data_IF_509816734412
#
_entry.id   IF_509816734412
#
_cell.length_a   1.000
_cell.length_b   1.000
_cell.length_c   1.000
_cell.angle_alpha   90.00
_cell.angle_beta   90.00
_cell.angle_gamma   90.00
#
_symmetry.space_group_name_H-M   'P 1'
#
loop_
_entity.id
_entity.type
_entity.pdbx_description
1 polymer ?
#
# COMPACT_ATOMS: atom_id res chain seq x y z
N UNK A 1 -20.13 4.30 -9.01
CA UNK A 1 -21.09 3.21 -8.79
C UNK A 1 -20.54 1.83 -7.93
N UNK A 2 -19.09 1.09 -8.54
CA UNK A 2 -18.56 0.03 -7.53
C UNK A 2 -18.40 0.05 -6.13
N UNK A 3 -17.87 1.63 -5.66
CA UNK A 3 -18.25 2.00 -4.41
C UNK A 3 -19.25 2.15 -3.91
N UNK A 4 -20.25 3.07 -4.55
CA UNK A 4 -21.28 3.08 -3.92
C UNK A 4 -22.51 1.94 -4.20
N UNK A 5 -22.23 0.89 -5.16
CA UNK A 5 -22.98 -0.49 -5.39
C UNK A 5 -22.61 -1.41 -3.90
N UNK A 6 -21.16 -1.31 -3.99
CA UNK A 6 -20.53 -2.25 -2.58
C UNK A 6 -21.26 -1.41 -1.36
N UNK A 7 -21.36 -0.25 -0.86
CA UNK A 7 -21.83 0.69 -0.14
C UNK A 7 -22.99 0.46 -0.04
N UNK A 8 -23.93 0.18 -0.73
CA UNK A 8 -25.74 0.49 -1.33
C UNK A 8 -24.97 -1.40 -0.64
N UNK A 9 -24.76 -2.34 -0.71
CA UNK A 9 -25.08 -3.38 -0.12
C UNK A 9 -24.57 -3.78 1.20
N UNK A 10 -23.42 -2.58 1.58
CA UNK A 10 -22.86 -2.45 2.98
C UNK A 10 -23.60 -1.56 3.81
N UNK A 11 -24.55 -0.86 3.47
CA UNK A 11 -25.51 0.04 3.97
C UNK A 11 -26.77 -0.86 4.16
N UNK A 12 -27.00 -1.33 3.10
CA UNK A 12 -28.17 -2.50 3.41
C UNK A 12 -28.01 -2.73 4.62
N UNK A 13 -26.61 -3.24 4.90
CA UNK A 13 -26.80 -3.95 6.75
C UNK A 13 -26.91 -3.40 7.66
N UNK A 14 -26.39 -2.35 7.26
CA UNK A 14 -26.75 -1.20 8.33
C UNK A 14 -28.40 -0.67 8.55
N UNK A 15 -29.26 -0.56 7.50
CA UNK A 15 -30.22 0.01 7.58
C UNK A 15 -31.48 -0.77 7.84
N UNK A 16 -30.98 -2.12 7.95
CA UNK A 16 -31.86 -3.47 8.29
C UNK A 16 -31.86 -3.53 10.11
N UNK A 17 -31.54 -2.20 10.87
CA UNK A 17 -31.29 -2.32 12.08
C UNK A 17 -32.33 -1.30 12.49
N UNK A 18 -32.93 -1.31 11.75
CA UNK A 18 -34.36 0.48 12.19
C UNK A 18 -34.80 -0.90 13.57
N UNK A 19 -34.86 0.28 14.67
CA UNK A 19 -36.25 -0.88 15.75
C UNK A 19 -37.27 -0.90 15.10
N UNK A 20 -37.91 -1.67 14.72
CA UNK A 20 -39.34 -2.32 14.79
C UNK A 20 -39.98 -2.06 16.07
N UNK A 21 -40.33 -1.02 16.62
CA UNK A 21 -41.68 -0.02 17.15
C UNK A 21 -42.91 -0.41 16.31
N UNK A 22 -43.88 -1.02 16.72
CA UNK A 22 -45.21 -1.19 15.89
C UNK A 22 -45.21 -2.41 14.52
N UNK A 23 -45.32 -3.39 15.28
CA UNK A 23 -45.58 -4.58 13.89
C UNK A 23 -46.47 -5.45 15.22
N UNK A 24 -47.16 -6.29 14.93
CA UNK A 24 -48.16 -7.21 15.56
C UNK A 24 -47.12 -8.88 15.66
N UNK A 25 -47.42 -9.53 16.69
CA UNK A 25 -46.95 -10.75 16.45
C UNK A 25 -47.03 -11.89 15.61
N UNK A 26 -45.76 -11.85 14.53
CA UNK A 26 -45.25 -12.62 13.83
C UNK A 26 -44.30 -12.77 14.33
N UNK A 27 -43.44 -14.05 14.46
CA UNK A 27 -42.47 -14.43 15.19
C UNK A 27 -41.11 -13.46 14.35
N UNK A 28 -40.87 -12.20 15.45
CA UNK A 28 -40.19 -11.45 14.78
C UNK A 28 -38.33 -11.91 14.23
N UNK A 29 -38.50 -13.37 14.74
CA UNK A 29 -37.21 -13.86 14.74
C UNK A 29 -36.65 -14.61 12.87
N UNK A 30 -38.16 -15.17 12.66
CA UNK A 30 -37.91 -15.83 10.92
C UNK A 30 -37.95 -14.71 10.42
N UNK A 31 -38.46 -13.50 10.14
CA UNK A 31 -38.63 -12.47 9.15
C UNK A 31 -37.11 -12.07 8.92
N UNK A 32 -36.34 -11.44 10.70
CA UNK A 32 -34.88 -11.38 10.66
C UNK A 32 -34.42 -12.31 9.98
N UNK A 33 -34.48 -13.26 10.02
CA UNK A 33 -33.42 -14.84 9.84
C UNK A 33 -33.39 -14.63 8.39
N UNK A 34 -35.09 -14.56 7.67
CA UNK A 34 -34.70 -14.12 5.99
C UNK A 34 -34.32 -13.45 5.60
N UNK A 35 -34.95 -11.94 6.04
CA UNK A 35 -33.85 -10.67 5.32
C UNK A 35 -32.17 -11.17 5.45
N UNK A 36 -31.54 -11.94 6.84
CA UNK A 36 -30.42 -11.82 6.78
C UNK A 36 -30.00 -13.28 5.83
N UNK A 37 -30.59 -14.21 5.23
CA UNK A 37 -30.15 -15.34 4.45
C UNK A 37 -30.50 -14.81 2.92
N UNK A 38 -31.35 -14.12 2.72
CA UNK A 38 -31.62 -13.09 1.57
C UNK A 38 -30.40 -12.33 1.32
N UNK A 39 -29.90 -11.47 2.40
CA UNK A 39 -28.79 -10.59 2.35
C UNK A 39 -27.49 -11.39 1.67
N UNK A 40 -27.07 -12.64 2.24
CA UNK A 40 -25.69 -13.30 2.83
C UNK A 40 -26.13 -14.07 0.64
N UNK A 41 -27.02 -14.39 0.57
CA UNK A 41 -27.52 -14.90 -0.68
C UNK A 41 -26.89 -13.64 -1.94
N UNK A 42 -27.45 -12.34 -1.51
CA UNK A 42 -27.30 -11.50 -2.53
C UNK A 42 -25.52 -10.99 -3.13
N UNK A 43 -25.09 -10.60 -1.54
CA UNK A 43 -23.79 -10.81 -1.31
C UNK A 43 -23.06 -11.53 -1.76
N UNK A 44 -22.62 -12.96 -1.56
CA UNK A 44 -22.53 -13.93 -2.48
C UNK A 44 -22.89 -14.31 -3.85
N UNK A 45 -23.72 -13.69 -4.83
CA UNK A 45 -24.09 -13.28 -6.28
C UNK A 45 -22.97 -12.44 -7.02
N UNK A 46 -22.97 -10.94 -5.62
CA UNK A 46 -22.23 -10.23 -6.13
C UNK A 46 -21.12 -10.53 -6.14
N UNK A 47 -20.04 -11.24 -5.00
CA UNK A 47 -19.38 -11.65 -5.20
C UNK A 47 -18.56 -12.25 -6.27
N UNK A 48 -19.50 -13.73 -6.64
CA UNK A 48 -19.19 -14.23 -7.59
C UNK A 48 -19.04 -13.63 -8.97
N UNK A 49 -19.90 -12.76 -9.47
CA UNK A 49 -20.01 -11.69 -10.53
C UNK A 49 -18.73 -10.93 -10.64
N UNK A 50 -18.43 -10.48 -9.11
CA UNK A 50 -17.27 -9.86 -9.53
C UNK A 50 -15.88 -10.44 -9.89
N UNK A 51 -15.75 -11.65 -9.00
CA UNK A 51 -14.79 -13.11 -9.35
C UNK A 51 -14.69 -13.28 -10.91
N UNK A 52 -16.03 -13.58 -11.18
CA UNK A 52 -16.48 -13.92 -12.95
C UNK A 52 -15.25 -12.49 -13.80
N UNK A 53 -16.02 -11.65 -13.52
CA UNK A 53 -15.22 -10.33 -14.51
C UNK A 53 -13.74 -10.29 -14.11
N UNK A 54 -13.64 -10.81 -12.68
CA UNK A 54 -11.59 -10.28 -12.88
C UNK A 54 -11.06 -11.09 -13.89
N UNK A 55 -11.69 -12.56 -14.01
CA UNK A 55 -10.98 -13.57 -14.91
C UNK A 55 -11.29 -13.45 -16.61
N UNK A 56 -12.47 -12.91 -16.55
CA UNK A 56 -12.95 -12.20 -18.01
C UNK A 56 -12.01 -11.31 -18.61
N UNK A 57 -11.04 -10.06 -17.68
CA UNK A 57 -10.74 -8.68 -17.92
C UNK A 57 -8.96 -9.25 -18.03
N UNK A 58 -9.00 -10.72 -17.00
CA UNK A 58 -7.55 -11.36 -16.77
C UNK A 58 -6.78 -11.84 -18.48
N UNK A 59 -8.72 -12.64 -19.28
CA UNK A 59 -8.57 -12.93 -20.67
C UNK A 59 -8.50 -12.24 -21.32
N UNK A 60 -8.89 -10.83 -21.61
CA UNK A 60 -8.63 -9.98 -22.16
C UNK A 60 -7.71 -9.14 -22.10
N UNK A 61 -7.30 -9.10 -21.53
CA UNK A 61 -5.61 -8.97 -21.10
C UNK A 61 -5.04 -9.65 -21.99
N UNK A 62 -4.56 -10.97 -21.76
CA UNK A 62 -4.04 -11.87 -22.43
C UNK A 62 -4.15 -11.81 -23.74
N UNK A 63 -5.51 -11.54 -24.19
CA UNK A 63 -5.27 -11.51 -25.82
C UNK A 63 -5.08 -10.21 -26.55
N UNK A 64 -5.14 -9.08 -25.90
CA UNK A 64 -4.45 -7.55 -25.94
C UNK A 64 -2.79 -7.64 -25.87
N UNK A 65 -2.55 -8.59 -25.24
CA UNK A 65 -1.27 -8.95 -25.06
C UNK A 65 -0.60 -10.14 -25.75
N UNK A 66 -1.56 -11.10 -26.59
CA UNK A 66 -0.87 -11.76 -27.45
C UNK A 66 0.46 -11.70 -28.51
N UNK A 67 0.09 -10.01 -28.91
CA UNK A 67 1.18 -9.79 -29.38
C UNK A 67 2.69 -9.29 -28.44
N UNK A 68 2.87 -9.49 -27.23
CA UNK A 68 3.56 -9.19 -26.19
C UNK A 68 3.78 -10.05 -25.45
N UNK A 69 5.11 -10.00 -24.93
CA UNK A 69 5.71 -11.46 -23.75
C UNK A 69 5.23 -10.84 -22.06
N UNK A 70 3.99 -10.21 -22.16
CA UNK A 70 3.33 -9.82 -20.63
C UNK A 70 2.51 -10.43 -20.32
N UNK A 71 2.49 -11.28 -19.85
CA UNK A 71 1.30 -12.66 -18.85
C UNK A 71 1.40 -11.81 -17.51
N UNK A 72 -0.07 -11.07 -17.19
CA UNK A 72 -0.53 -10.65 -16.20
C UNK A 72 -1.62 -11.42 -15.88
N UNK A 73 -1.87 -12.40 -14.96
CA UNK A 73 -3.02 -12.61 -14.37
C UNK A 73 -3.67 -11.56 -13.32
N UNK A 74 -5.18 -11.57 -13.37
CA UNK A 74 -5.74 -10.68 -12.16
C UNK A 74 -5.89 -11.65 -10.95
N UNK A 75 -5.61 -11.10 -9.88
CA UNK A 75 -6.22 -12.21 -8.67
C UNK A 75 -7.54 -11.07 -8.26
N UNK A 76 -8.58 -11.96 -7.61
CA UNK A 76 -9.55 -11.64 -7.35
C UNK A 76 -9.12 -11.01 -5.94
N UNK A 77 -7.86 -11.41 -5.13
CA UNK A 77 -7.81 -11.13 -3.81
C UNK A 77 -7.62 -9.30 -3.62
N UNK A 78 -6.71 -9.09 -4.74
CA UNK A 78 -6.78 -7.85 -4.67
C UNK A 78 -7.54 -6.87 -5.00
N UNK A 79 -9.01 -6.84 -5.43
CA UNK A 79 -9.92 -6.20 -5.41
C UNK A 79 -10.68 -6.62 -4.27
N UNK A 80 -10.86 -7.84 -4.03
CA UNK A 80 -11.53 -7.53 -2.39
C UNK A 80 -10.72 -6.87 -1.23
N UNK A 81 -9.26 -7.00 -1.12
CA UNK A 81 -8.41 -6.43 -0.30
C UNK A 81 -8.73 -4.39 -0.76
N UNK A 82 -8.84 -4.50 -1.42
CA UNK A 82 -9.09 -2.85 -2.11
C UNK A 82 -10.96 -2.44 -1.49
N UNK A 83 -11.51 -3.62 -1.99
CA UNK A 83 -13.10 -3.14 -1.00
C UNK A 83 -13.18 -3.28 0.15
N UNK A 84 -12.34 -3.70 0.58
CA UNK A 84 -12.54 -4.00 2.17
C UNK A 84 -11.76 -2.88 2.98
N UNK A 85 -10.48 -2.19 2.46
CA UNK A 85 -9.83 -1.48 2.85
C UNK A 85 -10.44 0.07 2.88
N UNK A 86 -11.24 0.14 1.25
CA UNK A 86 -12.46 1.46 1.22
C UNK A 86 -13.38 1.37 2.50
N UNK A 87 -14.29 0.50 2.71
CA UNK A 87 -15.15 0.28 3.70
C UNK A 87 -14.57 0.38 5.24
N UNK A 88 -13.70 -0.06 5.55
CA UNK A 88 -12.68 -0.19 6.66
C UNK A 88 -12.57 1.69 7.26
N UNK A 89 -12.47 2.31 6.03
CA UNK A 89 -11.63 3.73 5.74
C UNK A 89 -12.78 4.73 5.82
N UNK A 90 -14.43 4.19 5.94
CA UNK A 90 -15.19 5.46 6.32
C UNK A 90 -15.12 6.50 7.23
N UNK A 91 -14.73 6.25 8.33
CA UNK A 91 -14.49 7.05 9.72
C UNK A 91 -13.62 7.41 9.57
N UNK A 92 -12.62 7.43 8.87
CA UNK A 92 -10.98 8.11 9.30
C UNK A 92 -11.00 9.12 8.31
N UNK A 93 -10.85 10.29 8.58
CA UNK A 93 -10.43 12.03 8.35
C UNK A 93 -9.31 11.63 7.09
N UNK A 94 -7.93 10.85 7.99
CA UNK A 94 -6.79 11.02 7.29
C UNK A 94 -6.87 10.07 6.60
N UNK A 95 -6.63 10.14 5.11
CA UNK A 95 -6.40 9.03 4.40
C UNK A 95 -5.20 8.70 4.33
N UNK A 96 -4.95 7.47 4.85
CA UNK A 96 -4.12 6.32 4.96
C UNK A 96 -3.38 5.99 3.35
N UNK A 97 -2.15 4.94 3.69
CA UNK A 97 -1.98 4.80 2.60
C UNK A 97 -2.33 3.48 1.50
N UNK A 98 -2.78 2.33 2.55
CA UNK A 98 -3.75 1.62 2.20
C UNK A 98 -4.67 2.12 1.31
N UNK A 99 -5.56 3.00 1.69
CA UNK A 99 -7.13 3.92 1.18
C UNK A 99 -6.58 4.44 -0.16
N UNK A 100 -5.53 4.73 -0.25
CA UNK A 100 -5.22 5.53 -1.43
C UNK A 100 -4.51 4.27 -2.55
N UNK A 101 -3.91 3.29 -2.27
CA UNK A 101 -3.73 2.56 -2.88
C UNK A 101 -4.86 1.67 -3.23
N UNK A 102 -5.86 1.13 -2.48
CA UNK A 102 -7.08 0.97 -2.78
C UNK A 102 -8.19 1.43 -3.38
N UNK A 103 -7.93 2.96 -3.49
CA UNK A 103 -8.83 3.82 -4.86
C UNK A 103 -8.56 3.64 -5.85
N UNK A 104 -7.01 3.81 -5.86
CA UNK A 104 -6.31 3.49 -7.06
C UNK A 104 -6.50 2.41 -8.14
N UNK A 105 -6.57 1.07 -7.24
CA UNK A 105 -6.99 -0.21 -7.71
C UNK A 105 -8.45 -0.19 -8.06
N UNK A 106 -9.53 0.41 -7.14
CA UNK A 106 -11.01 0.36 -7.62
C UNK A 106 -11.08 1.36 -9.08
N UNK A 107 -10.36 2.77 -8.76
CA UNK A 107 -10.79 3.20 -9.92
C UNK A 107 -9.94 2.96 -11.64
N UNK A 108 -9.16 2.24 -11.34
CA UNK A 108 -8.83 1.17 -12.58
C UNK A 108 -9.43 0.68 -12.54
N UNK A 109 -10.30 -0.24 -11.87
CA UNK A 109 -11.03 -1.42 -12.54
C UNK A 109 -11.89 -0.87 -13.24
N UNK A 110 -13.26 0.42 -12.26
CA UNK A 110 -14.06 0.74 -13.00
C UNK A 110 -14.08 2.05 -13.88
N UNK A 111 -12.81 2.15 -14.23
CA UNK A 111 -12.60 2.21 -15.87
C UNK A 111 -12.46 1.83 -16.88
N UNK A 112 -11.89 0.54 -17.03
CA UNK A 112 -12.34 -0.83 -17.67
C UNK A 112 -13.43 -1.01 -18.09
N UNK A 113 -14.46 -0.98 -16.51
CA UNK A 113 -15.86 -0.93 -16.28
C UNK A 113 -16.61 -0.06 -17.02
N UNK A 114 -16.47 0.76 -17.16
CA UNK A 114 -17.08 2.10 -17.83
C UNK A 114 -16.85 1.79 -19.68
N UNK A 115 -15.57 1.71 -20.16
CA UNK A 115 -15.13 1.72 -21.13
C UNK A 115 -15.51 0.37 -22.34
N UNK A 116 -16.07 -0.71 -20.99
CA UNK A 116 -16.68 -1.79 -21.68
C UNK A 116 -18.63 -1.63 -21.71
N UNK A 117 -19.01 -1.27 -21.15
CA UNK A 117 -20.67 -0.31 -21.06
C UNK A 117 -20.56 0.48 -22.44
N UNK A 118 -19.46 1.23 -22.18
CA UNK A 118 -19.71 2.14 -23.44
C UNK A 118 -19.45 1.58 -24.97
N UNK A 119 -18.45 0.62 -24.70
CA UNK A 119 -18.34 -0.07 -25.84
C UNK A 119 -19.37 -1.26 -26.58
N UNK A 120 -19.92 -1.65 -25.40
CA UNK A 120 -21.40 -2.40 -25.71
C UNK A 120 -22.23 -2.07 -26.70
N UNK A 121 -22.16 -0.43 -26.68
CA UNK A 121 -23.77 -0.57 -27.75
C UNK A 121 -22.93 -0.14 -29.08
N UNK A 122 -21.44 -0.12 -29.22
CA UNK A 122 -21.05 -0.16 -30.83
C UNK A 122 -19.93 -1.13 -30.61
N UNK A 123 -19.93 -2.50 -30.67
CA UNK A 123 -19.15 -3.40 -30.50
C UNK A 123 -18.87 -3.94 -32.25
N UNK A 124 -19.35 -2.98 -33.16
CA UNK A 124 -19.12 -3.11 -34.26
C UNK A 124 -17.96 -2.25 -34.95
N UNK A 125 -18.18 -1.14 -34.30
CA UNK A 125 -16.96 -0.40 -34.23
C UNK A 125 -15.57 -0.75 -33.55
N UNK A 126 -15.54 -1.75 -32.89
CA UNK A 126 -14.65 -2.24 -32.08
C UNK A 126 -13.46 -2.91 -33.14
N UNK A 127 -12.09 -2.34 -33.28
CA UNK A 127 -11.04 -3.19 -34.26
C UNK A 127 -10.99 -4.58 -33.48
N UNK A 128 -11.69 -5.98 -34.42
CA UNK A 128 -11.26 -7.23 -33.60
C UNK A 128 -10.16 -7.58 -33.44
N UNK A 129 -8.68 -7.12 -33.76
CA UNK A 129 -7.09 -7.02 -33.24
C UNK A 129 -7.31 -6.03 -32.36
N UNK A 130 -7.56 -6.55 -31.23
CA UNK A 130 -7.93 -5.66 -29.69
C UNK A 130 -6.77 -4.63 -29.24
N UNK A 131 -5.77 -4.97 -29.61
CA UNK A 131 -4.19 -4.56 -29.59
C UNK A 131 -4.52 -3.18 -30.10
N UNK A 132 -5.00 -2.92 -31.60
CA UNK A 132 -5.22 -1.59 -32.44
C UNK A 132 -6.05 -0.86 -31.69
N UNK A 133 -6.60 -1.09 -30.42
CA UNK A 133 -7.86 -0.11 -29.66
C UNK A 133 -6.56 0.61 -28.64
N UNK A 134 -6.33 1.66 -29.08
CA UNK A 134 -5.46 2.32 -27.85
C UNK A 134 -5.75 2.66 -26.25
N UNK A 135 -7.19 2.92 -26.73
CA UNK A 135 -7.75 3.20 -25.53
C UNK A 135 -8.01 2.29 -24.27
N UNK A 136 -8.02 0.84 -25.25
CA UNK A 136 -8.26 -0.46 -24.49
C UNK A 136 -7.01 -0.73 -24.15
N UNK A 137 -6.14 -0.78 -25.06
CA UNK A 137 -4.47 -0.85 -24.51
C UNK A 137 -4.24 -0.41 -23.22
N UNK A 138 -4.45 1.30 -23.41
CA UNK A 138 -3.82 2.13 -22.46
C UNK A 138 -4.80 1.83 -20.57
N UNK A 139 -5.77 1.45 -20.74
CA UNK A 139 -6.74 0.97 -19.53
C UNK A 139 -6.22 0.26 -19.57
N UNK A 140 -5.94 -1.29 -19.71
CA UNK A 140 -5.93 -2.37 -19.13
C UNK A 140 -4.01 -2.26 -18.73
N UNK A 141 -3.64 -1.26 -18.90
CA UNK A 141 -2.09 -1.27 -18.90
C UNK A 141 -2.12 -0.50 -17.53
N UNK A 142 -2.80 0.77 -17.25
CA UNK A 142 -3.30 1.24 -15.91
C UNK A 142 -3.81 0.30 -15.28
N UNK A 143 -5.16 -0.93 -15.01
CA UNK A 143 -5.24 -1.79 -14.69
C UNK A 143 -4.14 -2.47 -14.24
N UNK A 144 -3.07 -3.21 -14.89
CA UNK A 144 -2.04 -3.85 -14.39
C UNK A 144 -1.28 -3.17 -13.37
N UNK A 145 -0.92 -2.24 -13.67
CA UNK A 145 0.35 -1.32 -13.22
C UNK A 145 -0.35 -1.06 -11.68
N UNK A 146 -1.77 -0.74 -11.14
CA UNK A 146 -2.45 -0.49 -10.01
C UNK A 146 -2.66 -2.37 -9.33
N UNK A 147 -3.25 -3.29 -10.02
CA UNK A 147 -2.98 -4.20 -9.92
C UNK A 147 -1.91 -5.09 -9.13
N UNK A 148 -0.59 -4.84 -10.18
CA UNK A 148 0.25 -5.24 -9.44
C UNK A 148 0.73 -4.59 -8.50
N UNK A 149 0.49 -3.20 -8.07
CA UNK A 149 1.10 -2.45 -6.61
C UNK A 149 -0.24 -3.37 -5.79
N UNK A 150 -1.47 -3.24 -6.20
CA UNK A 150 -2.29 -4.02 -4.71
C UNK A 150 -1.98 -4.99 -4.83
N UNK A 151 -1.16 -6.06 -5.56
CA UNK A 151 -1.27 -7.00 -5.27
C UNK A 151 0.35 -7.40 -4.11
N UNK A 152 1.22 -6.29 -4.22
CA UNK A 152 2.63 -6.56 -3.56
C UNK A 152 2.03 -5.70 -2.06
N UNK A 153 1.48 -4.90 -1.84
CA UNK A 153 1.65 -3.81 -0.50
C UNK A 153 -0.27 -3.82 -0.02
N UNK A 154 -1.24 -4.47 -0.79
CA UNK A 154 -2.89 -4.54 -0.28
C UNK A 154 -3.16 -5.73 -0.07
N UNK A 155 -2.99 -6.54 -0.60
CA UNK A 155 -3.12 -8.17 -0.31
C UNK A 155 -2.90 -8.57 1.56
N UNK A 156 -1.55 -8.65 1.70
CA UNK A 156 -1.23 -8.69 2.78
C UNK A 156 -1.33 -7.74 3.80
N UNK A 157 -1.82 -8.19 5.03
CA UNK A 157 -2.67 -6.74 6.20
C UNK A 157 -1.29 -6.63 6.64
N UNK A 158 -0.03 -6.81 6.91
CA UNK A 158 1.39 -6.67 7.51
C UNK A 158 1.71 -5.89 6.91
N UNK A 159 1.90 -6.37 5.55
CA UNK A 159 2.80 -5.28 4.60
C UNK A 159 1.89 -4.00 4.69
N UNK A 160 0.42 -4.23 4.33
CA UNK A 160 -0.44 -3.11 4.53
C UNK A 160 -0.25 -2.10 5.13
N UNK A 161 -0.36 -2.62 6.40
CA UNK A 161 -0.24 -1.84 7.95
C UNK A 161 0.98 -1.13 8.49
N UNK A 162 2.47 -1.82 7.43
CA UNK A 162 3.78 -1.41 8.09
C UNK A 162 3.93 -0.02 6.71
N UNK A 163 3.37 -0.43 5.41
CA UNK A 163 2.69 0.78 4.73
C UNK A 163 2.68 2.08 5.48
N UNK A 164 1.30 1.86 6.03
CA UNK A 164 0.57 3.08 6.86
C UNK A 164 1.31 3.40 7.77
N UNK A 165 1.65 3.07 8.63
CA UNK A 165 2.79 3.30 9.56
C UNK A 165 3.89 3.94 9.25
N UNK A 166 4.53 3.77 8.10
CA UNK A 166 5.61 4.44 7.32
C UNK A 166 5.07 5.90 6.89
N UNK A 167 4.31 5.79 6.12
CA UNK A 167 3.60 7.08 5.86
C UNK A 167 3.18 8.12 6.62
N UNK A 168 3.02 7.50 7.97
CA UNK A 168 2.32 8.31 8.92
C UNK A 168 3.96 8.90 10.00
N UNK A 169 5.00 8.28 9.75
CA UNK A 169 5.93 8.84 10.55
C UNK A 169 6.69 9.44 9.39
N UNK A 170 6.58 8.95 7.77
CA UNK A 170 6.90 10.11 7.17
C UNK A 170 6.33 11.68 7.70
N UNK A 171 4.91 11.91 7.37
CA UNK A 171 3.80 13.21 7.41
C UNK A 171 4.69 13.34 8.31
N UNK A 172 4.83 12.68 9.94
CA UNK A 172 5.42 13.56 11.17
C UNK A 172 6.30 14.39 10.77
N UNK A 173 7.80 13.37 10.30
CA UNK A 173 9.01 14.25 9.87
C UNK A 173 8.71 14.85 8.66
N UNK A 174 7.56 15.37 7.79
CA UNK A 174 7.68 16.34 7.00
C UNK A 174 7.23 17.46 7.84
N UNK A 175 6.33 17.56 8.55
CA UNK A 175 5.71 18.72 9.85
C UNK A 175 6.62 18.98 10.51
N UNK A 176 7.93 18.29 10.88
CA UNK A 176 8.71 18.85 11.70
C UNK A 176 10.41 19.02 11.52
N UNK A 177 10.51 18.55 9.91
CA UNK A 177 11.64 19.17 9.25
C UNK A 177 11.19 19.88 7.99
N UNK A 178 11.70 21.09 7.93
CA UNK A 178 10.92 22.11 6.44
C UNK A 178 12.35 21.10 5.58
N UNK A 179 13.36 20.99 5.68
CA UNK A 179 14.04 20.81 4.39
C UNK A 179 13.56 19.30 4.12
N UNK A 180 12.90 18.40 4.81
CA UNK A 180 11.91 17.36 4.09
C UNK A 180 10.64 17.44 3.59
N UNK A 181 10.07 18.78 3.75
CA UNK A 181 9.40 18.50 3.40
C UNK A 181 9.40 20.20 1.60
N UNK A 182 10.38 20.11 2.18
CA UNK A 182 11.20 20.76 0.78
C UNK A 182 11.37 20.19 -0.18
N UNK A 183 12.01 18.77 0.06
CA UNK A 183 12.39 17.59 -0.89
C UNK A 183 10.90 17.10 -1.46
N UNK A 184 10.19 17.11 -0.88
CA UNK A 184 8.78 16.00 -1.23
C UNK A 184 8.10 17.43 -2.26
N UNK A 185 7.89 18.22 -1.84
CA UNK A 185 7.09 19.41 -2.61
C UNK A 185 7.69 19.72 -4.42
N UNK A 186 9.25 19.80 -3.95
CA UNK A 186 10.52 20.01 -5.33
C UNK A 186 10.42 18.66 -6.31
N UNK A 187 10.61 17.82 -6.03
CA UNK A 187 10.92 16.35 -5.98
C UNK A 187 12.23 16.03 -5.90
N UNK A 188 12.98 16.91 -5.08
CA UNK A 188 14.45 16.85 -5.25
C UNK A 188 14.75 15.18 -5.60
N UNK A 189 15.62 15.09 -6.14
CA UNK A 189 16.47 14.02 -6.43
C UNK A 189 17.27 13.45 -4.85
N UNK A 190 17.63 14.22 -4.17
CA UNK A 190 17.93 13.93 -2.99
C UNK A 190 17.07 13.35 -1.84
N UNK A 191 15.50 13.82 -2.40
CA UNK A 191 14.58 12.87 -1.62
C UNK A 191 14.46 11.13 -1.75
N UNK A 192 15.12 10.76 -3.33
CA UNK A 192 14.87 9.13 -3.09
C UNK A 192 16.26 8.72 -2.36
N UNK A 193 17.34 9.24 -2.00
CA UNK A 193 18.46 9.26 -1.03
C UNK A 193 18.38 9.35 0.32
N UNK A 194 17.23 9.94 0.72
CA UNK A 194 16.37 10.01 2.58
C UNK A 194 15.69 9.19 2.51
N UNK A 195 14.45 9.13 1.30
CA UNK A 195 13.67 7.94 1.36
C UNK A 195 14.07 6.42 2.49
N UNK A 196 14.92 5.46 1.35
CA UNK A 196 15.56 4.60 2.13
C UNK A 196 15.95 4.39 3.41
N UNK A 197 16.72 5.51 3.82
CA UNK A 197 17.14 6.39 4.72
C UNK A 197 16.27 5.93 6.37
N UNK A 198 15.12 6.98 6.08
CA UNK A 198 13.93 6.60 7.03
C UNK A 198 13.64 5.65 6.97
N UNK A 199 13.33 4.77 6.15
CA UNK A 199 12.96 3.44 6.17
C UNK A 199 13.54 2.75 6.51
N UNK A 200 14.54 2.58 6.70
CA UNK A 200 15.62 1.46 7.52
C UNK A 200 15.69 1.70 8.67
N UNK A 201 15.20 3.23 9.35
CA UNK A 201 15.45 3.76 10.29
C UNK A 201 14.14 3.73 11.51
N UNK A 202 13.14 3.58 10.58
CA UNK A 202 11.61 3.11 11.19
C UNK A 202 11.64 1.74 11.24
N UNK A 203 12.40 0.98 10.80
CA UNK A 203 12.34 -0.75 10.69
C UNK A 203 13.21 -0.90 11.79
N UNK A 204 14.03 0.08 12.16
CA UNK A 204 15.20 -0.77 13.10
C UNK A 204 14.55 0.16 14.67
N UNK A 205 13.40 1.00 14.73
CA UNK A 205 12.99 1.48 15.71
C UNK A 205 11.96 0.58 15.83
N UNK A 206 10.94 -0.08 14.94
CA UNK A 206 9.89 -1.18 15.38
C UNK A 206 10.18 -2.20 14.45
N UNK A 207 10.97 -3.08 14.36
CA UNK A 207 11.31 -4.46 13.67
C UNK A 207 9.72 -5.08 13.26
N UNK A 208 8.98 -5.60 14.41
CA UNK A 208 8.02 -6.19 14.04
C UNK A 208 6.88 -5.64 13.41
N UNK A 209 6.94 -4.00 13.13
CA UNK A 209 5.96 -3.39 12.51
C UNK A 209 6.28 -3.48 11.10
N UNK A 210 7.48 -3.43 10.63
CA UNK A 210 7.80 -3.51 9.09
C UNK A 210 8.81 -4.91 8.58
N UNK A 211 8.63 -5.87 9.20
CA UNK A 211 9.37 -6.94 8.91
C UNK A 211 8.75 -7.56 7.53
N UNK A 212 7.43 -7.51 7.60
CA UNK A 212 7.12 -8.40 6.16
C UNK A 212 7.40 -7.47 4.97
N UNK A 213 6.99 -6.04 5.50
CA UNK A 213 7.47 -4.70 3.89
C UNK A 213 9.47 -4.78 3.96
N UNK A 214 10.23 -5.19 5.31
CA UNK A 214 11.23 -5.21 4.82
C UNK A 214 11.89 -6.60 4.35
N UNK A 215 10.83 -7.29 4.63
CA UNK A 215 11.32 -8.75 4.11
C UNK A 215 10.97 -8.86 2.03
N UNK A 216 9.71 -8.19 2.11
CA UNK A 216 9.54 -7.54 0.86
C UNK A 216 10.09 -7.07 -0.17
N UNK A 217 10.88 -6.04 0.31
CA UNK A 217 12.19 -5.22 -0.24
C UNK A 217 13.67 -5.38 0.19
N UNK A 218 13.96 -6.42 0.67
CA UNK A 218 14.75 -7.00 0.91
C UNK A 218 14.76 -8.89 1.12
N UNK A 219 14.84 -9.62 0.22
CA UNK A 219 14.28 -10.59 0.63
C UNK A 219 15.31 -11.83 0.91
N UNK A 220 16.68 -10.87 0.53
CA UNK A 220 18.13 -11.63 0.67
C UNK A 220 18.85 -11.71 1.97
N UNK A 221 17.81 -10.46 2.76
CA UNK A 221 18.47 -10.37 4.54
C UNK A 221 17.69 -11.83 4.88
N UNK A 222 16.65 -12.37 4.69
CA UNK A 222 15.72 -12.94 5.62
C UNK A 222 15.83 -13.99 4.86
N UNK A 223 16.45 -14.73 5.08
CA UNK A 223 17.02 -16.42 3.91
C UNK A 223 16.12 -17.67 4.54
N UNK A 224 15.31 -17.49 5.42
CA UNK A 224 14.40 -18.40 6.13
C UNK A 224 13.08 -17.98 5.53
N UNK A 225 11.83 -18.63 5.36
CA UNK A 225 10.72 -17.91 4.92
C UNK A 225 9.71 -18.15 5.27
N UNK A 226 10.12 -19.23 7.06
CA UNK A 226 9.46 -19.10 8.03
C UNK A 226 8.90 -17.73 8.93
N UNK A 227 7.18 -17.85 9.64
CA UNK A 227 7.54 -16.98 10.28
C UNK A 227 8.67 -15.93 11.25
N UNK A 228 9.61 -17.36 11.79
CA UNK A 228 10.35 -16.86 13.01
C UNK A 228 11.76 -16.69 12.30
N UNK A 229 11.61 -16.36 11.22
CA UNK A 229 13.07 -16.21 9.84
C UNK A 229 13.91 -14.53 10.66
N UNK A 230 14.73 -15.31 11.35
CA UNK A 230 15.33 -14.17 12.05
C UNK A 230 16.52 -13.21 10.89
N UNK A 231 16.29 -12.05 11.27
CA UNK A 231 17.31 -11.05 9.99
C UNK A 231 19.05 -11.83 9.79
N UNK A 232 19.63 -11.45 9.15
CA UNK A 232 20.72 -12.09 8.87
C UNK A 232 21.83 -11.32 10.59
N UNK A 233 23.43 -11.87 9.92
CA UNK A 233 24.35 -11.31 11.25
C UNK A 233 24.60 -9.99 10.96
N UNK A 234 24.35 -9.31 9.92
CA UNK A 234 24.90 -8.02 9.48
C UNK A 234 23.70 -7.15 9.90
N UNK A 235 22.79 -7.28 9.07
CA UNK A 235 21.21 -6.52 9.46
C UNK A 235 20.69 -6.88 11.50
N UNK A 236 21.49 -7.80 11.90
CA UNK A 236 21.67 -7.92 13.64
C UNK A 236 22.44 -6.95 13.91
N UNK A 237 23.50 -7.01 13.47
CA UNK A 237 24.72 -5.62 13.66
C UNK A 237 24.66 -4.26 13.20
N UNK A 238 23.46 -3.94 12.25
CA UNK A 238 23.37 -2.68 12.36
C UNK A 238 22.02 -2.80 13.25
N UNK A 239 21.16 -3.26 13.45
CA UNK A 239 20.59 -3.19 14.88
C UNK A 239 21.11 -2.90 16.08
N UNK A 240 22.49 -3.64 16.73
CA UNK A 240 23.22 -3.47 17.67
C UNK A 240 23.74 -1.82 17.99
N UNK A 241 24.37 -1.50 16.76
CA UNK A 241 24.54 -0.10 15.97
C UNK A 241 23.13 1.08 16.34
N UNK A 242 22.50 0.85 15.56
CA UNK A 242 20.91 1.79 16.17
C UNK A 242 21.01 1.95 17.67
N UNK A 243 21.15 0.81 18.24
CA UNK A 243 20.47 0.96 20.22
C UNK A 243 21.64 1.15 20.81
N UNK A 244 23.02 1.24 20.23
CA UNK A 244 23.86 2.07 21.24
C UNK A 244 23.56 3.69 20.94
N UNK A 245 24.01 3.48 19.37
CA UNK A 245 23.30 5.51 18.91
C UNK A 245 22.39 6.00 19.30
N UNK A 246 21.08 5.14 19.67
CA UNK A 246 19.89 5.76 20.13
C UNK A 246 20.22 5.73 21.75
N UNK A 247 20.33 4.64 22.43
CA UNK A 247 20.79 5.30 23.82
C UNK A 247 21.87 6.19 24.27
N UNK A 248 22.85 6.79 23.46
CA UNK A 248 23.84 7.97 23.68
C UNK A 248 22.85 9.17 23.39
N UNK A 249 21.69 9.13 22.10
CA UNK A 249 21.65 10.71 21.88
C UNK A 249 19.89 10.77 22.87
N UNK A 250 19.17 9.42 23.72
CA UNK A 250 18.57 9.52 24.59
C UNK A 250 18.74 10.66 26.24
N UNK A 251 20.12 10.66 26.09
CA UNK A 251 20.61 11.58 27.02
C UNK A 251 20.32 13.22 26.87
N UNK A 252 20.36 13.42 25.48
CA UNK A 252 20.47 14.98 24.91
C UNK A 252 18.59 15.00 24.93
N UNK A 253 17.89 14.22 24.97
CA UNK A 253 16.23 14.34 24.60
C UNK A 253 15.67 14.49 23.64
N UNK A 254 16.55 14.03 22.34
CA UNK A 254 16.01 14.45 20.97
C UNK A 254 16.70 13.77 20.35
N UNK A 255 16.41 12.22 20.53
CA UNK A 255 17.08 11.42 19.38
C UNK A 255 16.76 10.71 18.26
N UNK A 256 15.52 11.02 18.68
CA UNK A 256 14.77 10.44 17.04
C UNK A 256 15.19 11.76 16.09
N UNK A 257 14.61 13.26 16.69
CA UNK A 257 15.11 13.98 16.13
C UNK A 257 16.04 13.81 15.31
N UNK A 258 17.18 13.94 15.75
CA UNK A 258 18.82 13.80 15.71
C UNK A 258 19.15 12.67 14.48
N UNK A 259 18.37 11.32 14.53
CA UNK A 259 18.48 10.49 13.84
C UNK A 259 18.04 11.27 12.06
N UNK A 260 16.62 11.32 12.33
CA UNK A 260 16.03 11.67 11.13
C UNK A 260 17.02 12.68 10.46
N UNK A 261 17.34 14.06 11.16
CA UNK A 261 18.31 14.84 10.44
C UNK A 261 19.86 14.44 10.01
N UNK A 262 20.40 13.73 10.45
CA UNK A 262 21.08 13.02 9.77
C UNK A 262 21.20 11.78 8.87
N UNK A 263 19.83 11.50 8.87
CA UNK A 263 19.38 10.74 7.30
C UNK A 263 19.36 11.82 6.26
N UNK A 264 19.14 13.19 6.35
CA UNK A 264 18.88 14.65 5.48
C UNK A 264 20.36 15.13 4.92
N UNK A 265 21.66 14.33 5.92
CA UNK A 265 22.85 15.51 5.87
C UNK A 265 22.93 16.80 6.81
N UNK A 266 21.62 16.94 7.74
CA UNK A 266 21.33 18.02 8.09
C UNK A 266 22.94 18.22 9.25
N UNK A 267 23.51 19.34 9.41
CA UNK A 267 24.33 19.98 10.38
C UNK A 267 23.82 20.17 11.85
N UNK A 268 23.67 18.95 12.48
CA UNK A 268 22.71 19.40 13.78
C UNK A 268 24.38 19.05 14.60
N UNK A 269 25.32 20.09 14.34
CA UNK A 269 26.52 20.12 15.22
C UNK A 269 26.37 20.71 17.05
N UNK A 270 25.41 20.51 17.29
CA UNK A 270 25.17 20.55 18.81
C UNK A 270 25.93 19.08 19.57
N UNK A 271 25.95 17.99 19.54
CA UNK A 271 25.50 16.75 19.99
C UNK A 271 27.87 17.01 20.74
N UNK A 272 27.63 16.44 21.51
CA UNK A 272 29.07 16.15 22.21
C UNK A 272 29.77 14.97 21.49
N UNK A 273 31.20 15.51 21.27
CA UNK A 273 32.35 14.81 20.66
C UNK A 273 31.88 13.49 20.48
N UNK A 274 31.95 12.73 21.71
CA UNK A 274 31.75 10.97 21.75
C UNK A 274 30.59 10.79 21.05
N UNK A 275 29.17 11.50 21.05
CA UNK A 275 27.89 11.11 20.54
C UNK A 275 28.13 11.70 19.24
N UNK A 276 28.81 12.72 18.70
CA UNK A 276 29.47 12.91 16.71
C UNK A 276 29.64 11.86 16.33
N UNK A 277 30.79 11.51 17.07
CA UNK A 277 31.28 10.06 16.19
C UNK A 277 30.79 8.42 15.95
N UNK A 278 30.05 8.12 17.13
CA UNK A 278 29.29 7.13 17.42
C UNK A 278 27.92 7.33 15.86
N UNK A 279 27.20 9.04 16.21
CA UNK A 279 26.56 8.48 14.85
C UNK A 279 27.09 8.98 13.60
N UNK A 280 28.32 9.75 13.39
CA UNK A 280 29.07 9.26 12.21
C UNK A 280 29.03 8.20 11.72
N UNK A 281 29.27 7.08 12.26
CA UNK A 281 29.19 5.97 12.01
C UNK A 281 28.44 5.23 12.30
N UNK A 282 27.24 5.19 12.89
CA UNK A 282 26.04 4.75 12.28
C UNK A 282 25.59 5.68 10.97
N UNK A 283 25.99 6.72 10.71
CA UNK A 283 24.97 7.60 9.26
C UNK A 283 25.67 6.58 8.24
N UNK A 284 26.66 6.31 8.52
CA UNK A 284 28.11 5.89 7.32
C UNK A 284 27.32 4.25 6.82
N UNK A 285 26.86 3.44 8.29
CA UNK A 285 26.41 2.37 8.18
C UNK A 285 24.65 2.48 7.70
N UNK A 286 24.22 3.25 8.11
CA UNK A 286 22.79 3.46 7.60
C UNK A 286 22.57 3.53 6.07
N UNK A 287 23.27 4.82 5.58
CA UNK A 287 23.67 4.73 4.06
C UNK A 287 24.20 3.95 3.25
N UNK A 288 25.26 2.82 3.73
CA UNK A 288 25.11 2.05 2.96
C UNK A 288 24.07 0.95 3.03
N UNK A 289 23.00 0.63 3.96
CA UNK A 289 22.17 -0.13 3.70
C UNK A 289 20.65 0.40 3.14
N UNK A 290 20.63 1.57 2.56
CA UNK A 290 20.09 2.54 2.11
C UNK A 290 20.13 2.35 0.50
N UNK A 291 21.74 2.42 0.23
CA UNK A 291 21.63 2.04 -1.01
C UNK A 291 21.54 0.43 -1.52
N UNK A 292 21.58 -0.54 -0.49
CA UNK A 292 21.95 -1.71 -0.98
C UNK A 292 20.30 -1.69 -1.36
N UNK A 293 19.39 -1.34 -0.45
CA UNK A 293 17.87 -1.67 -0.51
C UNK A 293 17.29 -1.12 -2.00
N UNK A 294 17.93 -0.14 -2.09
CA UNK A 294 17.72 0.57 -3.74
C UNK A 294 18.22 -0.18 -4.75
N UNK A 295 19.29 -1.06 -4.41
CA UNK A 295 20.44 -1.79 -5.71
C UNK A 295 20.08 -3.70 -5.67
N UNK A 296 18.98 -4.23 -4.59
CA UNK A 296 18.44 -5.25 -4.28
C UNK A 296 17.43 -5.96 -6.01
N UNK A 297 16.58 -4.86 -5.41
CA UNK A 297 15.27 -4.74 -6.47
C UNK A 297 14.66 -3.64 -6.64
N UNK A 298 15.71 -2.98 -7.66
CA UNK A 298 15.37 -1.68 -8.19
C UNK A 298 13.63 -1.33 -8.82
N UNK A 299 13.30 -2.57 -9.04
CA UNK A 299 12.33 -2.17 -9.70
C UNK A 299 10.86 -2.27 -8.48
N UNK A 300 11.13 -3.35 -7.67
CA UNK A 300 10.05 -2.88 -6.10
C UNK A 300 10.81 -1.79 -5.45
N UNK A 301 11.44 -1.60 -5.34
CA UNK A 301 12.03 0.35 -4.44
C UNK A 301 11.28 1.33 -5.36
N UNK A 302 11.46 1.44 -6.78
CA UNK A 302 10.63 2.22 -7.69
C UNK A 302 9.19 2.75 -7.76
N UNK A 303 8.93 1.16 -7.44
CA UNK A 303 7.51 1.13 -7.16
C UNK A 303 6.74 1.70 -6.09
N UNK A 304 7.69 1.01 -5.02
CA UNK A 304 7.48 1.29 -3.42
C UNK A 304 7.18 2.92 -3.11
N UNK A 305 8.34 3.27 -3.62
CA UNK A 305 9.11 5.06 -3.47
C UNK A 305 7.83 5.65 -4.33
N UNK A 306 7.21 5.46 -5.53
CA UNK A 306 6.37 6.16 -6.21
C UNK A 306 4.85 6.42 -5.42
N UNK A 307 4.43 4.88 -4.46
CA UNK A 307 3.44 4.89 -3.55
C UNK A 307 3.63 5.91 -2.07
N UNK A 308 4.69 5.79 -1.66
CA UNK A 308 5.55 6.80 -0.67
C UNK A 308 5.24 8.08 -1.00
N UNK A 309 6.06 8.64 -2.21
CA UNK A 309 5.78 9.76 -2.87
C UNK A 309 4.31 10.32 -2.88
N UNK A 310 3.39 9.70 -3.66
CA UNK A 310 2.03 10.07 -3.64
C UNK A 310 1.17 10.07 -2.31
N UNK A 311 1.67 9.41 -1.49
CA UNK A 311 0.85 9.17 -0.47
C UNK A 311 1.25 10.20 0.91
N UNK A 312 2.69 10.96 0.10
CA UNK A 312 2.92 12.16 1.67
C UNK A 312 2.30 13.40 0.83
N UNK A 313 2.44 13.07 -0.41
CA UNK A 313 1.61 14.21 -0.90
C UNK A 313 0.15 14.49 -0.93
N UNK A 314 -0.87 13.38 -0.68
CA UNK A 314 -1.94 13.89 -0.16
C UNK A 314 -2.46 14.11 1.44
#
# INVERSE_FOLDING_TARGET
SVIRDHQLLLAIEHELDEPASQRQEEPLEKHQEMREETRRRLLQEHRDALHQMVNHLSQLSAAVNACGNRHGEFNFEVLEAALQTVADAEHTETRSASRILAEGVLAAFCSVRRFMQEVYFCLDTVDPTLCNNPGLVDLLDNLRKSWETGSRFLVDVRVRNAVDSLVDHLRVVRVSSPAFASMCESCDPEFFLVLPRLLMLTFLAAPEKHLELMRLLMPQRFPVIDASAKADRALEKLRKSFNRTQRILEKSGDAWETLVGVSMAEDKLGCSQLAGSQLKEFALELEKWSMELQRHCPQDWNQFSAIITHCIQE
#
